data_IF_056064191609
#
_entry.id   IF_056064191609
#
_cell.length_a   1.000
_cell.length_b   1.000
_cell.length_c   1.000
_cell.angle_alpha   90.00
_cell.angle_beta   90.00
_cell.angle_gamma   90.00
#
_symmetry.space_group_name_H-M   'P 1'
#
loop_
_entity.id
_entity.type
_entity.pdbx_description
1 polymer ?
#
# COMPACT_ATOMS: atom_id res chain seq x y z
N UNK A 1 -29.54 3.76 -6.43
CA UNK A 1 -28.37 3.94 -6.00
C UNK A 1 -28.10 5.63 -5.49
N UNK A 2 -28.79 6.21 -6.19
CA UNK A 2 -28.54 7.63 -6.10
C UNK A 2 -29.58 8.48 -5.38
N UNK A 3 -30.68 7.86 -5.92
CA UNK A 3 -32.31 8.54 -4.99
C UNK A 3 -32.16 7.87 -3.75
N UNK A 4 -31.62 6.91 -3.08
CA UNK A 4 -31.51 6.15 -1.81
C UNK A 4 -30.99 6.98 -0.77
N UNK A 5 -29.38 7.00 -1.75
CA UNK A 5 -28.54 8.29 -0.66
C UNK A 5 -29.00 9.77 -0.74
N UNK A 6 -29.78 10.05 -2.03
CA UNK A 6 -30.27 11.80 -1.70
C UNK A 6 -31.25 11.55 -0.46
N UNK A 7 -32.59 10.40 -0.18
CA UNK A 7 -33.40 10.31 0.28
C UNK A 7 -32.57 10.37 2.00
N UNK A 8 -31.37 9.65 2.36
CA UNK A 8 -31.18 9.62 3.55
C UNK A 8 -29.76 10.89 3.84
N UNK A 9 -29.86 11.76 2.94
CA UNK A 9 -29.30 13.71 3.26
C UNK A 9 -30.51 14.26 3.07
N UNK A 10 -30.16 15.70 4.26
CA UNK A 10 -31.01 17.00 3.99
C UNK A 10 -31.06 17.43 2.86
N UNK A 11 -32.78 17.37 2.48
CA UNK A 11 -33.01 17.49 0.86
C UNK A 11 -34.66 17.93 1.31
N UNK A 12 -34.94 18.62 0.41
CA UNK A 12 -36.67 19.49 0.21
C UNK A 12 -36.86 18.81 -1.03
N UNK A 13 -38.09 18.21 -1.24
CA UNK A 13 -39.03 17.82 -2.77
C UNK A 13 -39.19 16.03 -2.18
N UNK A 14 -39.96 15.46 -3.14
CA UNK A 14 -40.29 13.49 -3.00
C UNK A 14 -39.39 13.04 -3.64
N UNK A 15 -38.57 13.48 -5.02
CA UNK A 15 -37.48 12.54 -5.50
C UNK A 15 -36.60 13.27 -6.02
N UNK A 16 -35.55 12.85 -5.99
CA UNK A 16 -34.08 13.48 -6.90
C UNK A 16 -34.70 13.38 -7.84
N UNK A 17 -34.85 12.65 -8.62
CA UNK A 17 -35.70 13.09 -10.01
C UNK A 17 -36.35 14.03 -10.31
N UNK A 18 -36.87 14.65 -9.66
CA UNK A 18 -37.96 15.94 -9.96
C UNK A 18 -37.00 17.39 -9.14
N UNK A 19 -36.20 16.85 -8.52
CA UNK A 19 -35.47 17.70 -7.95
C UNK A 19 -34.64 19.08 -8.76
N UNK A 20 -34.63 20.27 -8.46
CA UNK A 20 -34.44 21.29 -9.41
C UNK A 20 -32.87 20.78 -9.37
N UNK A 21 -32.33 21.25 -10.74
CA UNK A 21 -30.62 20.84 -11.02
C UNK A 21 -29.94 21.90 -10.24
N UNK A 22 -28.61 21.52 -9.57
CA UNK A 22 -28.11 22.83 -8.73
C UNK A 22 -27.52 23.60 -9.85
N UNK A 23 -27.76 24.77 -9.36
CA UNK A 23 -27.17 25.95 -10.10
C UNK A 23 -25.83 26.74 -9.77
N UNK A 24 -25.09 27.08 -9.98
CA UNK A 24 -23.48 27.88 -9.40
C UNK A 24 -24.37 28.79 -8.87
N UNK A 25 -23.56 29.05 -7.39
CA UNK A 25 -23.89 30.22 -6.32
C UNK A 25 -22.58 30.53 -6.05
N UNK A 26 -22.53 31.91 -6.19
CA UNK A 26 -20.81 32.47 -5.62
C UNK A 26 -20.67 32.59 -4.02
N UNK A 27 -21.53 33.13 -3.56
CA UNK A 27 -21.75 32.77 -1.91
C UNK A 27 -21.26 31.60 -1.33
N UNK A 28 -21.77 30.48 -2.04
CA UNK A 28 -21.05 29.02 -2.09
C UNK A 28 -19.59 28.41 -2.21
N UNK A 29 -18.74 29.67 -3.02
CA UNK A 29 -17.69 28.78 -3.52
C UNK A 29 -16.60 29.29 -2.27
N UNK A 30 -15.88 28.75 -1.59
CA UNK A 30 -14.71 28.48 -0.76
C UNK A 30 -13.82 28.20 -1.60
N UNK A 31 -12.81 29.20 -2.31
CA UNK A 31 -11.79 28.30 -3.14
C UNK A 31 -10.66 28.96 -2.04
N UNK A 32 -10.20 29.37 -0.98
CA UNK A 32 -9.46 28.87 0.10
C UNK A 32 -9.29 27.71 1.27
N UNK A 33 -10.53 27.08 0.81
CA UNK A 33 -10.66 26.07 2.30
C UNK A 33 -11.20 24.82 0.96
N UNK A 34 -10.92 25.22 -0.17
CA UNK A 34 -11.09 24.28 -1.38
C UNK A 34 -9.65 23.54 -1.59
N UNK A 35 -8.42 24.82 -1.97
CA UNK A 35 -7.72 24.11 -2.34
C UNK A 35 -6.80 23.89 -0.56
N UNK A 36 -6.87 24.25 0.53
CA UNK A 36 -6.61 23.48 1.75
C UNK A 36 -6.54 22.10 1.63
N UNK A 37 -8.47 21.90 1.64
CA UNK A 37 -8.62 20.26 1.58
C UNK A 37 -8.22 19.38 0.90
N UNK A 38 -7.85 19.69 -0.43
CA UNK A 38 -7.30 19.71 -1.70
C UNK A 38 -5.76 18.96 -1.21
N UNK A 39 -5.31 19.59 -0.34
CA UNK A 39 -3.70 19.31 0.14
C UNK A 39 -3.88 18.04 1.37
N UNK A 40 -4.96 17.99 1.66
CA UNK A 40 -5.14 17.00 2.48
C UNK A 40 -5.48 15.74 1.69
N UNK A 41 -6.32 16.19 0.41
CA UNK A 41 -6.75 14.80 0.08
C UNK A 41 -5.79 14.18 -0.85
N UNK A 42 -4.60 15.30 -1.33
CA UNK A 42 -3.42 14.71 -2.21
C UNK A 42 -2.55 13.66 -1.02
N UNK A 43 -2.51 14.52 0.01
CA UNK A 43 -1.83 13.69 1.19
C UNK A 43 -2.00 12.42 1.73
N UNK A 44 -3.54 12.08 2.10
CA UNK A 44 -4.25 11.07 2.23
C UNK A 44 -3.99 9.75 0.79
N UNK A 45 -4.19 10.39 0.10
CA UNK A 45 -3.76 9.51 -1.37
C UNK A 45 -2.35 8.83 -1.67
N UNK A 46 -1.51 10.10 -1.22
CA UNK A 46 -0.10 9.63 -1.19
C UNK A 46 0.35 8.57 0.02
N UNK A 47 -0.16 8.67 0.92
CA UNK A 47 -0.22 7.99 2.23
C UNK A 47 -0.71 6.30 1.59
N UNK A 48 -2.23 6.01 1.55
CA UNK A 48 -2.90 5.23 0.88
C UNK A 48 -1.80 4.30 -0.47
N UNK A 49 -1.43 4.91 -1.22
CA UNK A 49 -0.75 4.73 -2.66
C UNK A 49 0.49 3.84 -2.01
N UNK A 50 1.63 4.58 -1.26
CA UNK A 50 2.60 3.70 -0.51
C UNK A 50 2.66 3.16 0.04
N UNK A 51 1.20 2.81 1.05
CA UNK A 51 1.05 1.42 2.33
C UNK A 51 0.49 0.13 0.95
N UNK A 52 -0.34 0.76 -0.53
CA UNK A 52 -0.59 -0.23 -1.10
C UNK A 52 0.86 -1.04 -1.69
N UNK A 53 1.47 0.09 -2.19
CA UNK A 53 2.86 -0.34 -2.45
C UNK A 53 3.55 -1.54 -1.60
N UNK A 54 3.36 -1.47 -0.70
CA UNK A 54 4.21 -1.93 0.39
C UNK A 54 3.46 -3.32 1.18
N UNK A 55 2.22 -3.41 0.24
CA UNK A 55 1.48 -4.31 0.98
C UNK A 55 0.66 -4.58 2.18
N UNK A 56 0.69 -3.04 2.78
CA UNK A 56 0.25 -2.80 4.05
C UNK A 56 -1.25 -2.61 4.54
N UNK A 57 -2.39 -4.02 5.45
CA UNK A 57 -3.42 -3.82 4.80
C UNK A 57 -4.12 -2.61 5.81
N UNK A 58 -5.57 -2.35 5.70
CA UNK A 58 -6.01 -1.13 6.26
C UNK A 58 -6.29 -1.30 7.72
N UNK A 59 -6.04 -2.39 7.76
CA UNK A 59 -6.35 -2.51 9.43
C UNK A 59 -5.03 -2.01 10.17
N UNK A 60 -4.33 -2.28 10.05
CA UNK A 60 -2.46 -2.16 10.46
C UNK A 60 -2.64 -0.83 10.35
N UNK A 61 -2.94 0.53 11.50
CA UNK A 61 -2.76 1.79 11.67
C UNK A 61 -1.24 2.02 12.15
N UNK A 62 -1.08 3.32 12.04
CA UNK A 62 0.75 3.68 12.51
C UNK A 62 0.61 4.99 12.56
N UNK A 63 1.37 5.17 13.04
CA UNK A 63 1.69 6.81 13.30
C UNK A 63 1.69 7.75 11.87
N UNK A 64 1.44 8.72 11.88
CA UNK A 64 1.76 9.62 10.52
C UNK A 64 2.13 10.88 11.19
N UNK A 65 3.87 11.24 10.81
CA UNK A 65 4.04 12.41 10.87
C UNK A 65 4.17 13.17 9.46
N UNK A 66 3.42 14.67 9.68
CA UNK A 66 3.61 15.51 8.84
C UNK A 66 4.13 17.01 8.76
N UNK A 67 5.56 17.06 7.77
CA UNK A 67 6.25 18.11 7.98
C UNK A 67 5.57 19.04 7.32
N UNK A 68 4.70 20.35 7.51
CA UNK A 68 4.76 21.15 6.36
C UNK A 68 4.58 22.69 7.30
N UNK A 69 4.38 23.33 6.43
CA UNK A 69 4.39 24.96 6.73
C UNK A 69 2.57 25.14 6.87
N UNK A 70 2.15 24.16 6.37
CA UNK A 70 0.59 24.75 6.09
C UNK A 70 0.18 24.13 7.37
N UNK A 71 0.26 24.15 8.84
CA UNK A 71 0.13 23.14 9.63
C UNK A 71 -2.08 23.66 9.75
N UNK A 72 -2.19 25.00 10.10
CA UNK A 72 -3.67 24.92 10.17
C UNK A 72 -4.49 23.39 8.89
N UNK A 73 -4.36 24.33 7.92
CA UNK A 73 -4.99 23.09 6.83
C UNK A 73 -4.40 21.88 7.24
N UNK A 74 -3.64 21.26 7.73
CA UNK A 74 -3.40 19.82 7.76
C UNK A 74 -4.36 19.64 9.33
N UNK A 75 -4.38 20.51 10.09
CA UNK A 75 -5.41 20.49 11.19
C UNK A 75 -6.84 20.05 11.63
N UNK A 76 -7.01 21.06 10.39
CA UNK A 76 -9.16 21.20 10.14
C UNK A 76 -9.21 19.57 9.46
N UNK A 77 -8.42 19.07 8.64
CA UNK A 77 -8.11 17.69 7.84
C UNK A 77 -7.97 16.56 8.62
N UNK A 78 -7.70 16.64 10.03
CA UNK A 78 -6.75 15.55 11.07
C UNK A 78 -8.06 14.30 10.77
N UNK A 79 -9.13 14.36 11.52
CA UNK A 79 -10.09 13.48 11.57
C UNK A 79 -9.89 13.16 9.77
N UNK A 80 -10.45 13.25 9.07
CA UNK A 80 -10.21 12.84 7.37
C UNK A 80 -9.37 12.41 7.27
N UNK A 81 -7.89 12.42 7.54
CA UNK A 81 -6.49 11.71 7.61
C UNK A 81 -6.64 10.16 8.31
N UNK A 82 -6.87 10.76 9.99
CA UNK A 82 -6.95 9.60 10.86
C UNK A 82 -7.51 8.53 10.15
N UNK A 83 -8.74 8.78 9.61
CA UNK A 83 -10.08 7.75 8.97
C UNK A 83 -9.16 6.86 7.38
N UNK A 84 -9.09 7.73 6.82
CA UNK A 84 -8.38 7.61 5.10
C UNK A 84 -7.27 7.31 4.67
N UNK A 85 -6.31 7.63 6.02
CA UNK A 85 -4.69 6.84 5.72
C UNK A 85 -4.68 6.56 6.58
N UNK A 86 -5.58 5.56 7.19
CA UNK A 86 -5.52 4.35 8.76
C UNK A 86 -4.02 4.90 9.43
N UNK A 87 -4.55 6.36 10.21
CA UNK A 87 -3.28 6.65 11.18
C UNK A 87 -4.31 6.44 12.63
N UNK A 88 -2.92 5.81 13.25
CA UNK A 88 -3.39 6.15 14.80
C UNK A 88 -3.31 7.59 15.59
N UNK A 89 -1.95 7.76 15.13
CA UNK A 89 -1.94 9.52 15.21
C UNK A 89 -1.34 9.72 14.58
N UNK A 90 -1.58 11.28 14.70
CA UNK A 90 -1.20 12.29 14.08
C UNK A 90 -0.44 13.21 14.39
N UNK A 91 0.79 13.43 13.98
CA UNK A 91 1.56 14.83 15.03
C UNK A 91 2.27 15.34 13.43
N UNK A 92 1.54 16.77 13.53
CA UNK A 92 1.67 17.97 12.54
C UNK A 92 2.84 19.01 13.37
N UNK A 93 4.17 19.05 12.08
CA UNK A 93 4.99 20.13 12.20
C UNK A 93 5.51 20.90 11.45
N UNK A 94 6.69 22.19 11.44
CA UNK A 94 7.46 22.23 10.60
C UNK A 94 9.01 21.61 10.59
N UNK A 95 9.12 21.07 11.58
CA UNK A 95 10.51 20.05 11.41
C UNK A 95 10.35 18.60 11.23
N UNK A 96 11.36 18.21 10.80
CA UNK A 96 11.22 16.60 10.42
C UNK A 96 11.09 15.81 11.78
N UNK A 97 10.97 14.74 11.94
CA UNK A 97 11.10 13.64 13.12
C UNK A 97 12.16 13.45 13.39
N UNK A 98 12.56 13.16 14.48
CA UNK A 98 14.30 12.88 15.18
C UNK A 98 14.34 11.85 14.06
N UNK A 99 13.89 10.71 14.01
CA UNK A 99 13.92 9.01 13.48
C UNK A 99 13.54 8.99 11.70
N UNK A 100 13.56 10.21 10.81
CA UNK A 100 12.59 9.74 9.77
C UNK A 100 13.32 9.09 8.73
N UNK A 101 15.34 8.95 8.55
CA UNK A 101 15.74 8.50 8.14
C UNK A 101 15.21 6.86 8.23
N UNK A 102 14.61 6.46 9.28
CA UNK A 102 14.03 5.30 9.31
C UNK A 102 12.49 4.89 9.40
N UNK A 103 11.94 5.68 8.77
CA UNK A 103 10.57 5.60 8.39
C UNK A 103 10.27 5.78 6.79
N UNK A 104 9.00 5.30 6.66
CA UNK A 104 8.91 5.33 5.29
C UNK A 104 8.42 7.19 4.81
N UNK A 105 8.42 7.39 4.03
CA UNK A 105 8.36 8.75 3.39
C UNK A 105 7.69 8.83 2.28
N UNK A 106 6.58 9.59 1.92
CA UNK A 106 5.99 10.59 1.12
C UNK A 106 6.18 11.73 0.80
N UNK A 107 6.31 12.39 0.22
CA UNK A 107 6.16 13.61 -0.72
C UNK A 107 5.69 14.10 -1.67
N UNK A 108 4.44 15.12 -1.02
CA UNK A 108 3.71 15.87 -1.76
C UNK A 108 4.22 17.54 -1.87
N UNK A 109 3.21 17.96 -2.69
CA UNK A 109 4.16 19.57 -3.09
C UNK A 109 3.32 20.29 -1.88
N UNK A 110 2.86 20.19 -0.77
CA UNK A 110 2.48 20.65 -0.09
C UNK A 110 3.16 20.32 1.69
N UNK A 111 3.64 18.57 1.34
CA UNK A 111 4.08 18.19 2.80
C UNK A 111 4.97 16.65 2.56
N UNK A 112 5.82 16.43 3.54
CA UNK A 112 6.88 15.58 4.03
C UNK A 112 6.33 14.73 4.93
N UNK A 113 5.06 13.18 4.54
CA UNK A 113 4.93 12.80 5.42
C UNK A 113 5.59 11.62 5.67
N UNK A 114 5.59 10.84 6.94
CA UNK A 114 6.70 9.80 7.48
C UNK A 114 5.80 9.00 8.71
N UNK A 115 5.96 7.88 8.31
CA UNK A 115 5.04 6.53 8.75
C UNK A 115 6.40 5.18 9.51
N UNK A 116 6.69 5.15 10.47
CA UNK A 116 7.24 4.24 10.76
C UNK A 116 7.24 3.25 10.64
N UNK A 117 8.29 2.27 9.76
CA UNK A 117 8.49 1.01 9.52
C UNK A 117 8.33 0.17 10.25
N UNK A 118 8.48 -0.52 11.21
CA UNK A 118 8.46 -1.48 12.77
C UNK A 118 6.67 -1.29 12.64
N UNK A 119 5.84 0.22 12.16
CA UNK A 119 4.55 0.27 12.61
C UNK A 119 3.48 -0.37 11.01
N UNK A 120 4.11 -0.24 10.33
CA UNK A 120 3.16 -0.93 8.97
C UNK A 120 3.52 -2.26 8.68
N UNK A 121 4.84 -2.95 8.92
CA UNK A 121 5.28 -4.33 8.92
C UNK A 121 5.48 -4.93 10.50
N UNK A 122 4.91 -6.60 10.24
CA UNK A 122 4.93 -7.08 11.10
C UNK A 122 5.84 -8.17 10.92
N UNK A 123 6.85 -7.77 11.50
CA UNK A 123 7.89 -8.30 11.18
C UNK A 123 8.14 -9.98 11.48
N UNK A 124 7.31 -10.91 11.94
CA UNK A 124 7.53 -11.96 12.50
C UNK A 124 6.27 -12.46 11.85
N UNK A 125 5.81 -11.89 11.36
CA UNK A 125 4.48 -12.70 10.29
C UNK A 125 5.19 -12.76 8.73
N UNK A 126 6.14 -11.51 8.56
CA UNK A 126 6.24 -11.48 6.90
C UNK A 126 7.34 -12.23 7.04
N UNK A 127 8.08 -12.73 7.94
CA UNK A 127 9.41 -13.75 8.32
C UNK A 127 8.48 -15.00 8.64
N UNK A 128 7.81 -15.80 8.84
CA UNK A 128 6.96 -16.62 8.78
C UNK A 128 6.60 -17.21 7.60
N UNK A 129 5.26 -15.86 6.44
CA UNK A 129 5.31 -16.06 5.65
C UNK A 129 6.42 -16.02 4.39
N UNK A 130 7.39 -15.59 4.25
CA UNK A 130 8.53 -15.83 3.63
C UNK A 130 9.16 -17.62 3.60
N UNK A 131 9.42 -17.52 5.28
CA UNK A 131 10.27 -19.23 5.07
C UNK A 131 9.24 -20.38 5.18
N UNK A 132 7.96 -19.86 4.81
CA UNK A 132 6.72 -21.13 4.26
C UNK A 132 7.09 -20.77 2.51
N UNK A 133 7.11 -19.79 1.92
CA UNK A 133 7.09 -19.49 0.97
C UNK A 133 8.59 -20.52 0.32
N UNK A 134 9.47 -20.00 1.05
CA UNK A 134 10.79 -20.63 0.87
C UNK A 134 11.41 -21.96 0.67
N UNK A 135 10.50 -22.88 1.81
CA UNK A 135 10.28 -24.37 1.90
C UNK A 135 9.54 -24.76 0.97
N UNK A 136 8.54 -24.28 0.27
CA UNK A 136 7.79 -24.91 -0.97
C UNK A 136 8.58 -24.50 -2.36
N UNK A 137 9.10 -23.26 -2.50
CA UNK A 137 10.27 -23.66 -3.63
C UNK A 137 11.26 -24.27 -3.66
N UNK A 138 11.98 -24.34 -2.23
CA UNK A 138 13.14 -25.38 -2.39
C UNK A 138 12.49 -27.04 -2.50
N UNK A 139 11.48 -27.16 -1.90
CA UNK A 139 11.24 -28.38 -2.43
C UNK A 139 10.14 -28.82 -3.65
N UNK A 140 9.78 -27.46 -4.55
CA UNK A 140 9.72 -27.94 -5.34
C UNK A 140 11.01 -27.44 -6.82
N UNK A 141 12.30 -26.94 -6.48
CA UNK A 141 13.17 -26.97 -7.25
C UNK A 141 13.86 -28.29 -6.69
N UNK A 142 13.92 -29.10 -5.59
CA UNK A 142 14.79 -30.27 -5.25
C UNK A 142 13.86 -31.34 -6.57
N UNK A 143 12.34 -31.21 -6.48
CA UNK A 143 11.32 -31.82 -7.05
C UNK A 143 11.79 -32.35 -8.85
N UNK A 144 12.20 -31.03 -8.95
CA UNK A 144 12.79 -30.62 -11.03
C UNK A 144 13.88 -31.29 -10.78
N UNK A 145 15.03 -30.88 -9.72
CA UNK A 145 16.86 -31.71 -9.56
C UNK A 145 16.68 -33.20 -10.08
N UNK A 146 15.34 -33.67 -8.53
CA UNK A 146 15.73 -35.18 -9.31
C UNK A 146 15.03 -35.98 -10.25
N UNK A 147 14.35 -35.16 -11.13
CA UNK A 147 13.75 -35.62 -12.39
C UNK A 147 14.61 -34.96 -13.52
N UNK A 148 15.72 -34.09 -12.98
CA UNK A 148 17.16 -33.90 -14.20
C UNK A 148 18.00 -34.60 -13.49
N UNK A 149 18.37 -35.01 -12.53
CA UNK A 149 19.20 -36.56 -12.13
C UNK A 149 18.97 -37.79 -12.23
N UNK A 150 17.60 -38.14 -12.87
CA UNK A 150 17.36 -39.32 -13.32
C UNK A 150 17.55 -39.99 -14.97
N UNK A 151 18.90 -40.70 -14.71
CA UNK A 151 19.49 -40.90 -16.08
C UNK A 151 18.52 -41.74 -16.82
N UNK A 152 17.45 -42.61 -16.12
CA UNK A 152 16.27 -42.76 -17.34
C UNK A 152 14.89 -41.79 -17.72
N UNK A 153 15.18 -41.09 -16.97
CA UNK A 153 14.22 -39.89 -17.31
C UNK A 153 14.82 -39.31 -18.68
N UNK A 154 16.29 -38.60 -18.54
CA UNK A 154 16.85 -37.96 -19.29
C UNK A 154 16.95 -38.34 -20.88
N UNK A 155 17.63 -39.99 -21.20
CA UNK A 155 18.13 -41.15 -21.94
C UNK A 155 16.87 -41.05 -22.74
N UNK A 156 15.30 -41.09 -21.96
CA UNK A 156 14.07 -41.25 -23.08
C UNK A 156 13.63 -39.97 -23.45
N UNK A 157 13.03 -39.04 -23.02
CA UNK A 157 12.67 -37.73 -22.79
C UNK A 157 13.43 -37.05 -24.03
N UNK A 158 12.37 -36.68 -24.97
CA UNK A 158 12.56 -35.96 -26.29
C UNK A 158 13.24 -34.52 -25.37
N UNK A 159 14.57 -34.37 -26.74
CA UNK A 159 15.13 -33.24 -25.82
C UNK A 159 14.49 -32.29 -25.25
N UNK A 160 13.90 -31.38 -26.42
CA UNK A 160 12.55 -30.28 -25.52
C UNK A 160 12.13 -30.16 -24.38
N UNK A 161 11.59 -31.67 -24.09
CA UNK A 161 11.36 -31.69 -22.37
C UNK A 161 12.31 -31.67 -21.55
N UNK A 162 13.51 -32.24 -22.69
CA UNK A 162 14.56 -32.09 -20.66
C UNK A 162 14.72 -30.26 -20.37
N UNK A 163 14.81 -30.10 -21.86
CA UNK A 163 15.10 -28.34 -21.84
C UNK A 163 14.34 -27.67 -21.07
N UNK A 164 13.01 -28.16 -21.28
CA UNK A 164 11.52 -27.21 -20.57
C UNK A 164 12.02 -27.35 -19.09
N UNK A 165 12.20 -28.39 -18.50
CA UNK A 165 12.70 -29.32 -17.25
C UNK A 165 13.96 -28.37 -16.59
N UNK A 166 14.71 -28.37 -17.42
CA UNK A 166 16.24 -27.16 -17.52
C UNK A 166 15.79 -25.77 -16.66
N UNK A 167 15.04 -25.45 -17.50
CA UNK A 167 14.81 -23.89 -17.55
C UNK A 167 13.60 -23.99 -16.45
N UNK A 168 12.65 -24.87 -16.02
CA UNK A 168 11.78 -24.64 -14.74
C UNK A 168 12.53 -25.09 -13.42
N UNK A 169 13.99 -25.00 -13.62
CA UNK A 169 14.85 -25.71 -12.02
C UNK A 169 15.77 -24.58 -12.50
N UNK A 170 15.88 -24.22 -13.15
CA UNK A 170 16.90 -22.28 -13.36
C UNK A 170 15.61 -21.55 -12.75
N UNK A 171 14.14 -21.35 -13.32
CA UNK A 171 13.40 -20.55 -12.46
C UNK A 171 13.30 -20.88 -11.40
N UNK A 172 13.21 -21.93 -10.81
CA UNK A 172 12.93 -22.03 -9.29
C UNK A 172 14.13 -22.27 -8.33
N UNK A 173 15.41 -22.09 -8.93
CA UNK A 173 16.44 -21.74 -8.09
C UNK A 173 16.58 -20.00 -8.44
N UNK A 174 16.08 -19.43 -9.33
CA UNK A 174 16.30 -18.16 -8.93
C UNK A 174 15.52 -17.57 -7.63
N UNK A 175 13.48 -18.23 -7.89
CA UNK A 175 12.68 -17.68 -6.79
C UNK A 175 13.51 -18.07 -5.65
N UNK A 176 14.07 -19.46 -5.29
CA UNK A 176 14.90 -19.54 -4.06
C UNK A 176 15.68 -18.88 -3.58
N UNK A 177 16.73 -18.27 -4.48
CA UNK A 177 17.56 -17.28 -4.09
C UNK A 177 17.02 -15.75 -3.77
N UNK A 178 16.02 -15.47 -4.08
CA UNK A 178 15.68 -14.33 -4.28
C UNK A 178 14.68 -14.25 -2.92
N UNK A 179 13.92 -15.48 -2.55
CA UNK A 179 13.31 -15.32 -1.31
C UNK A 179 14.46 -15.51 0.03
N UNK A 180 15.74 -16.24 -0.14
CA UNK A 180 16.67 -16.19 0.81
C UNK A 180 17.38 -14.64 0.90
N UNK A 181 17.22 -14.19 -0.10
CA UNK A 181 17.49 -12.69 0.17
C UNK A 181 16.61 -11.65 0.79
N UNK A 182 16.01 -11.45 0.09
CA UNK A 182 14.79 -11.08 0.97
C UNK A 182 14.26 -11.72 2.70
N UNK A 183 14.66 -12.57 3.17
CA UNK A 183 14.78 -12.86 4.53
C UNK A 183 15.82 -12.55 5.49
N UNK A 184 17.08 -12.70 4.48
CA UNK A 184 18.08 -11.82 4.93
C UNK A 184 18.00 -10.38 5.17
N UNK A 185 17.14 -9.65 4.06
CA UNK A 185 16.89 -8.04 4.42
C UNK A 185 16.11 -7.71 5.29
N UNK A 186 15.01 -8.97 5.76
CA UNK A 186 14.28 -8.68 7.22
C UNK A 186 14.97 -9.00 8.59
N UNK A 187 15.94 -8.76 8.62
CA UNK A 187 16.30 -9.33 9.74
C UNK A 187 17.93 -9.39 9.41
#
# INVERSE_FOLDING_TARGET
ITEEIWQALPHDGEALMIARYPEYTESLAFPAEERDFEMVMNAIRAVRSRRAEMNVPPSRKAHLFITTERQDAFRSGESYISKLAYAEQITISSALPADAEHMVSVVTEEAKLFMPMAELIDFDKERARLEKELEKARKNYEGQMRKLSNENFISRAPEAVVQTERERAEKAKALVENLEASLKNLG
#
